data_IF_648303399825
#
_entry.id   IF_648303399825
#
_cell.length_a   1.000
_cell.length_b   1.000
_cell.length_c   1.000
_cell.angle_alpha   90.00
_cell.angle_beta   90.00
_cell.angle_gamma   90.00
#
_symmetry.space_group_name_H-M   'P 1'
#
loop_
_entity.id
_entity.type
_entity.pdbx_description
1 polymer ?
#
# COMPACT_ATOMS: atom_id res chain seq x y z
N UNK A 1 -25.24 -11.23 5.09
CA UNK A 1 -25.22 -12.05 4.06
C UNK A 1 -25.67 -13.39 5.44
N UNK A 2 -26.61 -13.80 5.30
CA UNK A 2 -27.43 -15.09 6.15
C UNK A 2 -26.78 -16.20 5.17
N UNK A 3 -26.01 -16.73 5.05
CA UNK A 3 -25.39 -18.09 4.79
C UNK A 3 -26.09 -18.88 4.89
N UNK A 4 -26.85 -19.63 4.74
CA UNK A 4 -27.77 -20.74 4.74
C UNK A 4 -26.37 -21.76 5.16
N UNK A 5 -26.72 -22.47 6.36
CA UNK A 5 -25.46 -23.42 7.09
C UNK A 5 -25.38 -24.35 5.75
N UNK A 6 -26.07 -24.86 4.64
CA UNK A 6 -26.09 -25.83 3.80
C UNK A 6 -25.03 -25.03 2.87
N UNK A 7 -25.33 -23.70 2.57
CA UNK A 7 -24.38 -23.38 1.61
C UNK A 7 -22.94 -23.36 1.63
N UNK A 8 -22.72 -23.04 3.22
CA UNK A 8 -21.21 -23.06 3.66
C UNK A 8 -20.53 -24.46 4.00
N UNK A 9 -21.75 -25.19 3.75
CA UNK A 9 -20.91 -26.84 3.99
C UNK A 9 -20.76 -27.56 2.46
N UNK A 10 -21.36 -27.09 1.46
CA UNK A 10 -21.61 -27.29 -0.01
C UNK A 10 -19.80 -26.31 -0.56
N UNK A 11 -19.77 -25.84 -0.02
CA UNK A 11 -18.36 -24.82 -0.49
C UNK A 11 -17.43 -25.65 0.94
N UNK A 12 -17.58 -25.78 1.90
CA UNK A 12 -16.18 -25.93 2.24
C UNK A 12 -16.01 -27.63 1.59
N UNK A 13 -17.02 -28.52 1.44
CA UNK A 13 -17.17 -30.05 0.98
C UNK A 13 -15.95 -29.92 -0.88
N UNK A 14 -16.34 -28.73 -1.50
CA UNK A 14 -16.02 -28.53 -3.05
C UNK A 14 -14.77 -28.57 -2.86
N UNK A 15 -14.09 -27.26 -1.86
CA UNK A 15 -12.72 -27.05 -1.25
C UNK A 15 -11.94 -28.01 -0.51
N UNK A 16 -12.59 -29.18 0.04
CA UNK A 16 -12.05 -30.31 0.75
C UNK A 16 -12.12 -31.15 -0.49
N UNK A 17 -12.86 -31.12 -1.75
CA UNK A 17 -12.50 -31.97 -2.90
C UNK A 17 -11.00 -31.74 -3.20
N UNK A 18 -10.11 -33.37 -3.25
CA UNK A 18 -8.88 -33.38 -3.36
C UNK A 18 -7.94 -32.80 -2.68
N UNK A 19 -8.03 -32.49 -1.15
CA UNK A 19 -7.87 -31.96 -0.36
C UNK A 19 -6.25 -32.79 0.23
N UNK A 20 -6.67 -33.95 0.57
CA UNK A 20 -5.64 -35.16 0.76
C UNK A 20 -4.49 -35.11 -0.53
N UNK A 21 -4.66 -34.88 -1.89
CA UNK A 21 -3.65 -34.93 -2.84
C UNK A 21 -3.00 -33.57 -2.53
N UNK A 22 -3.16 -32.39 -2.71
CA UNK A 22 -2.59 -31.23 -2.76
C UNK A 22 -2.19 -30.60 -0.90
N UNK A 23 -2.57 -31.30 -0.39
CA UNK A 23 -2.08 -30.78 1.33
C UNK A 23 -0.54 -31.56 1.34
N UNK A 24 -0.26 -32.65 0.91
CA UNK A 24 0.73 -33.23 1.07
C UNK A 24 1.77 -32.43 0.28
N UNK A 25 1.66 -31.80 -1.04
CA UNK A 25 2.53 -31.23 -1.42
C UNK A 25 2.84 -29.71 -1.06
N UNK A 26 2.08 -29.40 -0.42
CA UNK A 26 1.97 -27.57 0.31
C UNK A 26 2.81 -28.19 1.62
N UNK A 27 2.59 -29.15 2.08
CA UNK A 27 3.18 -29.49 3.53
C UNK A 27 4.42 -29.77 3.13
N UNK A 28 4.78 -30.21 2.33
CA UNK A 28 6.48 -30.55 1.62
C UNK A 28 6.94 -28.92 1.08
N UNK A 29 6.43 -28.73 0.62
CA UNK A 29 6.96 -26.89 0.36
C UNK A 29 7.11 -26.07 1.55
N UNK A 30 6.39 -26.40 2.65
CA UNK A 30 6.35 -25.32 4.12
C UNK A 30 7.91 -25.92 4.40
N UNK A 31 7.72 -27.16 4.41
CA UNK A 31 9.21 -27.79 4.90
C UNK A 31 10.30 -27.19 4.50
N UNK A 32 10.67 -27.05 3.07
CA UNK A 32 11.59 -26.56 1.77
C UNK A 32 11.99 -25.07 2.31
N UNK A 33 10.72 -24.10 2.70
CA UNK A 33 10.71 -23.10 3.52
C UNK A 33 11.02 -22.57 4.86
N UNK A 34 11.26 -23.88 5.62
CA UNK A 34 11.88 -23.91 7.33
C UNK A 34 10.40 -23.37 7.75
N UNK A 35 9.21 -22.92 7.91
CA UNK A 35 7.94 -22.57 8.35
C UNK A 35 7.93 -23.49 9.70
N UNK A 36 7.91 -22.43 10.39
CA UNK A 36 7.73 -23.06 12.08
C UNK A 36 6.78 -23.41 12.41
N UNK A 37 7.14 -24.85 12.91
CA UNK A 37 6.09 -25.77 13.25
C UNK A 37 6.20 -26.83 12.68
N UNK A 38 6.54 -27.10 11.25
CA UNK A 38 6.05 -27.95 9.83
C UNK A 38 7.29 -28.82 10.44
N UNK A 39 7.02 -30.07 10.73
CA UNK A 39 7.90 -31.24 10.71
C UNK A 39 7.85 -32.42 9.22
N UNK A 40 8.80 -33.25 9.31
CA UNK A 40 8.52 -34.57 9.20
C UNK A 40 7.66 -35.31 9.05
N UNK A 41 6.65 -35.38 10.29
CA UNK A 41 5.85 -35.84 10.73
C UNK A 41 4.63 -35.01 10.99
N UNK A 42 4.61 -33.87 10.08
CA UNK A 42 3.09 -32.89 9.85
C UNK A 42 2.50 -33.95 8.76
N UNK A 43 0.73 -33.63 9.56
CA UNK A 43 -0.11 -34.35 8.58
C UNK A 43 -0.98 -33.43 8.85
N UNK A 44 -1.65 -32.60 7.53
CA UNK A 44 -2.77 -32.10 8.08
C UNK A 44 -4.22 -32.80 7.37
N UNK A 45 -5.17 -33.21 7.79
CA UNK A 45 -6.20 -33.75 7.81
C UNK A 45 -7.48 -33.13 7.06
N UNK A 46 -8.19 -33.75 6.60
CA UNK A 46 -9.76 -33.06 6.26
C UNK A 46 -9.98 -32.37 6.93
N UNK A 47 -10.48 -33.13 8.87
CA UNK A 47 -10.62 -32.34 10.16
C UNK A 47 -10.40 -31.14 10.20
N UNK A 48 -8.48 -31.02 9.95
CA UNK A 48 -7.92 -29.88 10.52
C UNK A 48 -7.76 -28.55 9.38
N UNK A 49 -8.47 -29.17 8.48
CA UNK A 49 -9.02 -27.83 7.34
C UNK A 49 -10.33 -27.64 7.59
N UNK A 50 -11.02 -28.20 8.12
CA UNK A 50 -12.36 -28.09 7.94
C UNK A 50 -12.80 -27.31 9.58
N UNK A 51 -11.67 -27.64 10.38
CA UNK A 51 -11.70 -26.36 11.79
C UNK A 51 -11.02 -25.46 11.38
N UNK A 52 -9.93 -25.28 10.88
CA UNK A 52 -9.65 -24.02 10.40
C UNK A 52 -10.18 -23.13 9.33
N UNK A 53 -11.25 -23.82 8.61
CA UNK A 53 -12.28 -23.19 8.15
C UNK A 53 -13.10 -22.57 9.03
N UNK A 54 -13.90 -23.61 9.59
CA UNK A 54 -14.65 -23.01 10.89
C UNK A 54 -14.05 -21.77 11.86
N UNK A 55 -12.43 -21.85 11.81
CA UNK A 55 -12.41 -20.34 12.81
C UNK A 55 -12.12 -19.40 11.89
N UNK A 56 -11.78 -19.42 10.83
CA UNK A 56 -11.40 -18.24 10.20
C UNK A 56 -13.08 -17.69 10.16
N UNK A 57 -14.12 -18.11 9.37
CA UNK A 57 -15.56 -18.13 8.94
C UNK A 57 -15.56 -17.07 10.62
N UNK A 58 -15.57 -17.79 12.12
CA UNK A 58 -16.00 -17.71 13.13
C UNK A 58 -15.43 -16.18 13.71
N UNK A 59 -14.31 -16.24 12.90
CA UNK A 59 -13.11 -15.07 13.06
C UNK A 59 -13.81 -13.64 12.42
N UNK A 60 -14.09 -13.62 10.98
CA UNK A 60 -14.32 -12.83 10.06
C UNK A 60 -16.02 -12.50 10.69
N UNK A 61 -16.74 -13.57 11.12
CA UNK A 61 -17.90 -12.84 12.01
C UNK A 61 -17.82 -11.94 13.00
N UNK A 62 -17.17 -12.38 13.83
CA UNK A 62 -17.04 -11.74 14.92
C UNK A 62 -15.98 -10.37 14.98
N UNK A 63 -15.27 -10.41 14.28
CA UNK A 63 -14.64 -9.27 14.02
C UNK A 63 -15.07 -8.26 12.90
N UNK A 64 -15.66 -7.25 13.65
CA UNK A 64 -16.78 -6.20 12.75
C UNK A 64 -15.94 -4.67 12.41
N UNK A 65 -14.71 -5.11 13.04
CA UNK A 65 -13.57 -4.04 12.67
C UNK A 65 -12.48 -4.50 12.47
N UNK A 66 -11.31 -4.02 11.80
CA UNK A 66 -10.10 -4.93 11.56
C UNK A 66 -9.71 -4.93 9.87
N UNK A 67 -8.59 -5.26 9.83
CA UNK A 67 -7.68 -5.81 8.76
C UNK A 67 -7.24 -6.78 8.96
N UNK A 68 -6.90 -7.91 7.97
CA UNK A 68 -6.11 -8.77 7.97
C UNK A 68 -4.84 -8.75 7.36
N UNK A 69 -3.32 -8.99 8.12
CA UNK A 69 -2.30 -8.70 6.90
C UNK A 69 -2.13 -10.02 6.15
N UNK A 70 -2.54 -11.00 6.63
CA UNK A 70 -2.25 -12.38 6.04
C UNK A 70 -3.12 -12.17 4.89
N UNK A 71 -4.66 -11.59 5.08
CA UNK A 71 -5.19 -11.69 3.77
C UNK A 71 -4.88 -10.20 2.64
N UNK A 72 -4.03 -9.02 3.23
CA UNK A 72 -3.61 -8.46 2.31
C UNK A 72 -2.19 -8.93 1.68
N UNK A 73 -1.54 -9.90 2.77
CA UNK A 73 -0.04 -9.98 2.02
C UNK A 73 -0.48 -11.37 0.66
N UNK A 74 -1.15 -12.05 0.60
CA UNK A 74 -1.55 -13.18 -0.04
C UNK A 74 -2.25 -12.79 -1.03
N UNK A 75 -3.19 -11.71 -1.11
CA UNK A 75 -3.58 -11.08 -2.79
C UNK A 75 -2.45 -10.20 -2.99
N UNK A 76 -1.90 -9.38 -2.43
CA UNK A 76 -0.76 -8.50 -2.78
C UNK A 76 0.43 -9.76 -3.56
N UNK A 77 0.66 -10.88 -3.16
CA UNK A 77 1.11 -11.84 -3.42
C UNK A 77 1.12 -12.64 -5.12
N UNK A 78 -0.54 -12.96 -5.04
CA UNK A 78 -0.99 -13.31 -6.25
C UNK A 78 -1.39 -12.13 -7.38
N UNK A 79 -1.68 -11.04 -6.60
CA UNK A 79 -1.30 -9.86 -8.02
C UNK A 79 -0.15 -10.04 -8.33
N UNK A 80 0.89 -10.15 -7.75
CA UNK A 80 2.40 -9.92 -7.95
C UNK A 80 2.65 -10.78 -9.13
N UNK A 81 2.78 -11.83 -8.55
CA UNK A 81 2.57 -12.97 -9.85
C UNK A 81 1.86 -13.08 -11.30
N UNK A 82 0.47 -12.70 -10.77
CA UNK A 82 -0.19 -12.70 -12.17
C UNK A 82 0.52 -11.44 -13.09
N UNK A 83 0.79 -10.26 -12.75
CA UNK A 83 1.04 -9.62 -13.44
C UNK A 83 2.65 -9.18 -13.74
N UNK A 84 3.27 -10.12 -13.07
CA UNK A 84 4.60 -10.26 -13.72
C UNK A 84 5.33 -11.39 -14.56
N UNK A 85 5.39 -11.24 -15.74
CA UNK A 85 6.12 -12.10 -16.82
C UNK A 85 7.44 -12.82 -16.30
N UNK A 86 8.16 -11.51 -15.88
CA UNK A 86 9.51 -11.61 -15.02
C UNK A 86 9.71 -11.34 -13.70
N UNK A 87 9.40 -12.07 -13.11
CA UNK A 87 9.20 -12.02 -11.34
C UNK A 87 10.78 -12.08 -10.72
N UNK A 88 11.33 -12.49 -11.08
CA UNK A 88 12.79 -13.01 -10.80
C UNK A 88 13.49 -11.62 -10.99
N UNK A 89 13.60 -11.13 -12.26
CA UNK A 89 13.45 -9.59 -12.05
C UNK A 89 13.37 -8.79 -11.41
N UNK A 90 11.86 -8.66 -11.19
CA UNK A 90 11.19 -7.78 -10.59
C UNK A 90 11.63 -7.59 -9.36
N UNK A 91 11.85 -9.16 -8.33
CA UNK A 91 11.48 -8.74 -6.81
C UNK A 91 12.82 -8.18 -5.97
N UNK A 92 13.80 -7.86 -6.89
CA UNK A 92 15.14 -7.25 -5.82
C UNK A 92 14.60 -5.54 -5.91
N UNK A 93 13.71 -5.02 -6.55
CA UNK A 93 13.12 -3.61 -6.27
C UNK A 93 12.12 -3.61 -5.71
N UNK A 94 11.34 -4.63 -5.01
CA UNK A 94 9.94 -4.45 -4.39
C UNK A 94 10.47 -4.27 -2.98
N UNK A 95 9.30 -2.81 -2.80
CA UNK A 95 9.59 -2.64 -0.99
C UNK A 95 10.79 -2.02 -1.07
N UNK A 96 12.03 -1.91 -1.81
CA UNK A 96 12.72 -1.09 -1.21
C UNK A 96 12.86 0.64 -1.34
N UNK A 97 13.83 0.85 -0.11
CA UNK A 97 13.24 2.13 0.06
C UNK A 97 14.42 3.61 -0.93
N UNK A 98 13.15 4.90 -1.14
CA UNK A 98 13.92 5.21 -2.51
C UNK A 98 15.03 6.20 -1.66
N UNK A 99 16.42 6.47 -2.34
CA UNK A 99 17.02 7.45 -1.62
C UNK A 99 16.90 9.22 -2.37
N UNK A 100 16.27 9.34 -0.90
CA UNK A 100 15.90 10.97 -1.14
C UNK A 100 16.47 11.82 -1.40
N UNK A 101 18.13 11.62 -0.81
CA UNK A 101 19.21 12.38 -0.28
C UNK A 101 18.99 13.76 -1.32
N UNK A 102 18.80 12.93 -2.50
CA UNK A 102 18.98 14.57 -3.44
C UNK A 102 18.16 15.94 -3.19
N UNK A 103 17.13 15.68 -2.46
CA UNK A 103 16.42 16.95 -1.61
C UNK A 103 17.01 17.81 -0.33
N UNK A 104 18.00 17.03 -0.15
CA UNK A 104 19.37 17.56 1.17
C UNK A 104 20.06 18.59 0.39
N UNK A 105 19.62 19.51 -0.38
CA UNK A 105 20.17 21.29 -0.89
C UNK A 105 20.47 21.98 0.30
N UNK A 106 22.35 22.08 -0.05
CA UNK A 106 22.25 23.08 0.67
C UNK A 106 22.54 24.44 -0.12
N UNK A 107 21.92 24.27 -1.77
CA UNK A 107 22.30 25.74 -2.34
C UNK A 107 21.18 26.40 -2.88
N UNK A 108 19.86 25.56 -2.75
CA UNK A 108 18.75 26.62 -3.11
C UNK A 108 17.76 26.85 -2.04
N UNK A 109 17.21 28.14 -2.53
CA UNK A 109 16.47 29.03 -3.23
C UNK A 109 15.38 29.06 -2.44
N UNK A 110 14.71 28.07 -1.88
CA UNK A 110 13.51 27.85 -1.31
C UNK A 110 13.22 27.90 0.43
N UNK A 111 13.04 28.59 1.36
CA UNK A 111 12.80 29.04 2.81
C UNK A 111 13.15 27.52 3.13
N UNK A 112 11.75 26.77 2.77
CA UNK A 112 11.30 25.42 3.66
C UNK A 112 12.96 24.43 3.01
N UNK A 113 13.19 24.63 1.85
CA UNK A 113 14.59 23.45 0.89
C UNK A 113 15.50 23.83 1.98
N UNK A 114 15.82 24.64 2.92
CA UNK A 114 16.78 25.16 3.83
C UNK A 114 16.79 24.67 4.93
N UNK A 115 16.06 24.10 5.17
CA UNK A 115 15.31 23.60 7.05
C UNK A 115 16.14 22.06 7.05
N UNK A 116 16.73 21.79 7.66
CA UNK A 116 17.38 20.48 8.31
C UNK A 116 16.10 19.35 8.22
N UNK A 117 16.54 17.54 8.29
CA UNK A 117 15.76 16.55 7.93
C UNK A 117 16.16 15.90 9.24
N UNK A 118 16.85 16.40 10.80
CA UNK A 118 17.09 15.77 11.68
C UNK A 118 16.04 15.83 12.86
N UNK A 119 14.64 16.43 12.12
CA UNK A 119 13.85 16.19 13.16
C UNK A 119 13.32 15.19 13.91
N UNK A 120 13.49 14.54 14.66
CA UNK A 120 13.04 13.01 14.75
C UNK A 120 11.56 12.82 15.45
N UNK A 121 10.70 13.21 14.61
CA UNK A 121 9.25 13.70 15.25
C UNK A 121 8.53 12.94 13.89
N UNK A 122 7.82 11.59 14.14
CA UNK A 122 7.07 10.55 13.12
C UNK A 122 6.64 11.92 12.41
N UNK A 123 6.12 12.52 12.42
CA UNK A 123 4.68 13.27 11.83
C UNK A 123 4.85 14.88 11.28
N UNK A 124 4.41 15.26 10.55
CA UNK A 124 4.89 16.61 9.94
C UNK A 124 3.72 17.31 9.45
N UNK A 125 3.66 18.98 9.89
CA UNK A 125 2.20 19.29 9.44
C UNK A 125 3.22 20.72 9.23
N UNK A 126 2.90 21.20 7.56
CA UNK A 126 3.90 22.19 7.17
C UNK A 126 2.59 23.07 6.38
N UNK A 127 2.86 24.19 6.68
CA UNK A 127 1.69 25.14 6.24
C UNK A 127 2.57 26.42 5.59
N UNK A 128 2.77 26.93 4.41
CA UNK A 128 3.99 28.00 3.81
C UNK A 128 2.95 28.07 2.47
N UNK A 129 3.23 28.99 1.92
CA UNK A 129 2.92 29.73 0.20
C UNK A 129 3.21 28.58 -0.68
N UNK A 130 2.71 29.10 -1.63
CA UNK A 130 2.86 28.27 -3.07
C UNK A 130 4.96 29.01 -3.41
N UNK A 131 5.49 27.88 -4.10
CA UNK A 131 7.04 28.79 -4.08
C UNK A 131 7.77 28.43 -2.90
N UNK A 132 7.26 27.97 -2.14
CA UNK A 132 8.07 28.35 -0.46
C UNK A 132 9.09 26.77 -0.35
N UNK A 133 9.26 26.00 -0.88
CA UNK A 133 9.81 24.50 -1.08
C UNK A 133 9.24 23.59 -0.20
N UNK A 134 7.80 23.46 0.09
CA UNK A 134 7.16 22.57 0.74
C UNK A 134 7.40 21.27 0.36
N UNK A 135 7.37 21.46 -1.24
CA UNK A 135 7.21 19.58 -1.39
C UNK A 135 8.52 19.12 -1.37
N UNK A 136 9.98 19.45 -1.22
CA UNK A 136 11.51 19.61 -0.88
C UNK A 136 11.70 19.12 0.74
N UNK A 137 10.91 20.22 1.42
CA UNK A 137 10.85 19.60 3.14
C UNK A 137 10.04 18.60 3.33
N UNK A 138 9.08 18.25 2.20
CA UNK A 138 8.01 17.06 2.92
C UNK A 138 9.04 15.40 2.41
N UNK A 139 9.49 15.55 1.26
CA UNK A 139 10.33 14.55 0.47
C UNK A 139 11.65 14.24 1.80
N UNK A 140 11.90 15.32 1.95
CA UNK A 140 13.09 15.25 2.99
C UNK A 140 13.26 14.78 4.36
N UNK A 141 11.83 14.74 4.87
CA UNK A 141 11.61 14.32 5.66
C UNK A 141 10.67 12.98 6.01
N UNK A 142 10.71 12.14 4.68
CA UNK A 142 10.46 10.78 4.71
C UNK A 142 11.85 9.58 4.54
N UNK A 143 11.91 8.54 5.34
CA UNK A 143 12.71 7.76 5.58
C UNK A 143 12.33 6.33 5.21
N UNK A 144 11.42 5.88 4.54
CA UNK A 144 10.68 4.53 3.98
C UNK A 144 10.50 5.00 2.76
N UNK A 145 9.55 3.60 2.10
CA UNK A 145 8.70 4.05 0.67
C UNK A 145 7.70 5.28 0.93
N UNK A 146 7.30 5.69 -0.10
CA UNK A 146 6.76 6.84 -0.14
C UNK A 146 5.22 6.92 -0.99
N UNK A 147 4.44 7.40 -0.33
CA UNK A 147 2.75 7.68 -1.10
C UNK A 147 2.84 8.90 -0.86
N UNK A 148 2.77 9.76 -2.37
CA UNK A 148 2.74 11.41 -2.40
C UNK A 148 0.95 11.34 -3.12
N UNK A 149 0.49 11.80 -2.20
CA UNK A 149 -0.92 12.49 -2.45
C UNK A 149 -1.18 13.59 -2.94
N UNK A 150 -1.83 13.77 -3.97
CA UNK A 150 -2.13 14.84 -4.44
C UNK A 150 -3.79 15.52 -5.12
N UNK A 151 -4.49 16.23 -5.10
CA UNK A 151 -5.94 16.16 -5.22
C UNK A 151 -6.44 16.45 -6.74
N UNK A 152 -5.24 16.44 -7.88
CA UNK A 152 -5.73 17.07 -9.03
C UNK A 152 -4.81 15.98 -10.17
N UNK A 153 -5.72 15.33 -11.47
CA UNK A 153 -4.44 14.78 -11.78
C UNK A 153 -3.56 15.24 -12.37
N UNK A 154 -3.55 16.04 -12.71
CA UNK A 154 -2.77 17.61 -13.84
C UNK A 154 -1.32 17.37 -12.60
N UNK A 155 -1.88 17.76 -11.40
CA UNK A 155 -0.44 17.85 -10.08
C UNK A 155 0.20 16.40 -10.37
N UNK A 156 -0.35 15.31 -10.32
CA UNK A 156 -0.02 14.13 -10.38
C UNK A 156 0.81 13.80 -11.63
N UNK A 157 0.23 14.45 -12.62
CA UNK A 157 1.79 14.07 -14.06
C UNK A 157 2.90 14.96 -13.88
N UNK A 158 2.41 16.00 -13.20
CA UNK A 158 3.80 17.13 -13.01
C UNK A 158 4.77 16.79 -11.97
N UNK A 159 3.97 16.64 -10.70
CA UNK A 159 5.18 15.71 -9.77
C UNK A 159 5.72 14.55 -9.96
N UNK A 160 5.09 13.67 -10.80
CA UNK A 160 5.84 12.24 -11.70
C UNK A 160 6.92 12.72 -12.28
N UNK A 161 6.83 13.51 -13.45
CA UNK A 161 7.84 13.77 -14.08
C UNK A 161 8.84 14.58 -13.31
N UNK A 162 8.73 15.29 -12.34
CA UNK A 162 9.45 16.21 -11.62
C UNK A 162 10.67 15.29 -10.92
N UNK A 163 9.86 14.07 -10.10
CA UNK A 163 10.71 13.36 -8.85
C UNK A 163 11.06 12.35 -9.84
N UNK A 164 10.83 11.73 -11.33
CA UNK A 164 11.55 11.23 -11.79
C UNK A 164 12.81 11.92 -12.82
N UNK A 165 12.23 12.94 -13.00
CA UNK A 165 13.93 13.63 -13.71
C UNK A 165 14.96 13.82 -11.76
N UNK A 166 14.21 14.46 -11.28
CA UNK A 166 15.09 14.46 -9.82
C UNK A 166 15.88 13.36 -9.64
N UNK A 167 15.67 12.08 -9.87
CA UNK A 167 15.89 10.76 -9.05
C UNK A 167 16.93 10.09 -10.36
N UNK A 168 16.93 10.35 -11.76
CA UNK A 168 17.50 10.21 -12.61
C UNK A 168 18.73 9.36 -12.14
N UNK A 169 19.80 10.06 -11.75
CA UNK A 169 20.97 9.53 -11.28
C UNK A 169 21.21 8.54 -10.26
N UNK A 170 20.14 8.54 -9.34
CA UNK A 170 19.73 7.42 -8.37
C UNK A 170 18.96 6.00 -8.67
N UNK A 171 18.87 6.07 -9.67
CA UNK A 171 17.80 5.47 -10.50
C UNK A 171 18.11 4.14 -10.55
N UNK A 172 19.00 3.27 -9.91
CA UNK A 172 18.69 1.74 -10.18
C UNK A 172 17.46 0.85 -9.57
N UNK A 173 16.81 1.81 -8.45
CA UNK A 173 15.36 1.02 -7.85
C UNK A 173 14.92 1.97 -7.11
N UNK A 174 14.46 3.08 -8.07
CA UNK A 174 13.29 3.99 -8.02
C UNK A 174 12.34 4.20 -8.68
N UNK A 175 11.25 3.01 -8.92
CA UNK A 175 10.07 2.85 -9.57
C UNK A 175 8.45 4.04 -9.11
N UNK A 176 8.90 5.22 -10.17
CA UNK A 176 8.23 6.60 -9.71
C UNK A 176 6.93 5.28 -10.81
N UNK A 177 5.77 5.52 -10.05
CA UNK A 177 4.13 4.98 -10.25
C UNK A 177 3.25 6.08 -10.66
N UNK A 178 2.77 6.37 -11.57
CA UNK A 178 1.51 6.62 -12.08
C UNK A 178 0.32 6.03 -12.03
N UNK A 179 -0.43 6.49 -11.29
CA UNK A 179 -1.71 6.06 -11.16
C UNK A 179 -2.71 5.72 -12.45
N UNK A 180 -2.54 7.16 -12.70
CA UNK A 180 -3.51 7.42 -13.94
C UNK A 180 -3.68 7.63 -15.29
N UNK A 181 -2.13 7.61 -15.64
CA UNK A 181 -1.63 8.36 -16.85
C UNK A 181 -1.78 6.51 -18.13
N UNK A 182 -1.97 5.81 -17.37
CA UNK A 182 -2.14 4.72 -18.35
C UNK A 182 -3.68 4.13 -18.86
N UNK A 183 -4.43 5.08 -18.14
CA UNK A 183 -6.17 4.87 -18.34
C UNK A 183 -6.57 5.16 -19.52
N UNK A 184 -6.18 5.87 -20.32
CA UNK A 184 -6.52 6.10 -21.41
C UNK A 184 -6.31 5.76 -22.47
N UNK A 185 -4.88 5.12 -22.91
CA UNK A 185 -4.88 4.25 -24.16
C UNK A 185 -4.55 2.69 -24.34
N UNK A 186 -4.84 1.89 -23.18
CA UNK A 186 -4.93 0.64 -23.53
C UNK A 186 -5.93 -0.11 -22.77
N UNK A 187 -7.05 -0.54 -23.86
CA UNK A 187 -8.48 -0.83 -23.33
C UNK A 187 -8.45 -1.71 -21.92
N UNK A 188 -9.35 -1.53 -21.68
CA UNK A 188 -10.29 -2.81 -20.36
C UNK A 188 -9.21 -2.80 -19.07
N UNK A 189 -8.00 -2.07 -18.71
CA UNK A 189 -7.80 -2.51 -17.06
C UNK A 189 -8.66 -1.06 -16.33
N UNK A 190 -9.32 -1.90 -15.24
CA UNK A 190 -10.21 -1.56 -14.26
C UNK A 190 -8.85 -0.51 -13.00
N UNK A 191 -9.34 0.55 -12.90
CA UNK A 191 -8.10 1.24 -11.83
C UNK A 191 -7.96 0.36 -10.97
N UNK A 192 -8.69 -0.52 -10.21
CA UNK A 192 -8.37 -1.75 -9.47
C UNK A 192 -6.99 -2.06 -9.93
N UNK A 193 -6.96 -2.99 -11.22
CA UNK A 193 -5.69 -3.04 -11.61
C UNK A 193 -4.49 -2.48 -11.59
N UNK A 194 -4.51 -1.37 -12.26
CA UNK A 194 -3.08 -0.71 -11.93
C UNK A 194 -3.18 -0.02 -10.59
N UNK A 195 -3.57 0.14 -9.71
CA UNK A 195 -3.21 0.10 -8.28
C UNK A 195 -2.38 -1.10 -7.64
N UNK A 196 -2.53 -2.47 -8.43
CA UNK A 196 -2.39 -3.85 -8.04
C UNK A 196 -0.91 -3.89 -8.92
N UNK A 197 -1.06 -3.64 -9.83
CA UNK A 197 0.68 -3.54 -11.10
C UNK A 197 1.60 -3.02 -10.45
N UNK A 198 1.49 -1.92 -9.19
CA UNK A 198 2.42 -1.46 -8.75
C UNK A 198 2.31 -1.70 -6.85
N UNK A 199 2.04 -2.90 -6.65
CA UNK A 199 2.38 -3.49 -5.13
C UNK A 199 4.12 -3.10 -4.87
N UNK A 200 4.04 -2.62 -3.43
CA UNK A 200 5.88 -2.61 -3.47
C UNK A 200 6.81 -1.61 -3.98
N UNK A 201 6.23 -0.27 -4.84
CA UNK A 201 7.02 0.65 -5.14
C UNK A 201 7.32 1.31 -4.14
N UNK A 202 8.75 1.96 -4.53
CA UNK A 202 9.56 2.44 -3.73
C UNK A 202 8.73 4.36 -3.36
N UNK A 203 8.03 4.85 -4.68
CA UNK A 203 7.32 5.59 -4.97
C UNK A 203 6.07 5.62 -5.22
N UNK A 204 5.42 6.21 -5.15
CA UNK A 204 3.83 6.02 -5.77
C UNK A 204 3.28 7.29 -5.29
N UNK A 205 2.98 8.34 -6.66
CA UNK A 205 1.72 8.81 -6.29
C UNK A 205 0.62 9.07 -6.75
N UNK A 206 -0.26 9.56 -6.44
CA UNK A 206 -1.66 9.35 -6.37
C UNK A 206 -2.35 10.40 -5.77
N UNK A 207 -3.76 9.68 -5.76
CA UNK A 207 -5.08 10.93 -5.57
C UNK A 207 -5.49 10.49 -4.49
N UNK A 208 -5.75 11.31 -3.31
CA UNK A 208 -6.36 10.30 -2.10
C UNK A 208 -7.78 9.56 -1.97
N UNK A 209 -8.48 9.62 -3.50
CA UNK A 209 -9.97 9.09 -3.49
C UNK A 209 -8.68 7.55 -3.70
N UNK A 210 -7.95 7.36 -4.51
CA UNK A 210 -7.68 5.89 -4.58
C UNK A 210 -6.88 5.51 -3.26
N UNK A 211 -6.59 5.49 -2.06
CA UNK A 211 -6.80 5.73 -0.87
C UNK A 211 -8.21 5.63 -0.13
N UNK A 212 -8.87 5.85 -0.53
CA UNK A 212 -10.27 6.06 0.09
C UNK A 212 -10.59 4.68 0.50
N UNK A 213 -10.93 3.84 0.01
CA UNK A 213 -10.88 2.35 0.27
C UNK A 213 -10.15 1.88 1.98
N UNK A 214 -9.10 2.21 2.63
CA UNK A 214 -8.54 1.95 3.51
C UNK A 214 -9.83 2.51 4.66
N UNK A 215 -10.03 3.96 4.57
CA UNK A 215 -11.35 4.68 5.15
C UNK A 215 -12.93 3.54 5.19
N UNK A 216 -13.04 3.41 4.12
CA UNK A 216 -14.76 2.51 3.78
C UNK A 216 -14.39 1.32 3.94
N UNK A 217 -13.27 0.59 3.72
CA UNK A 217 -13.49 -0.52 3.90
C UNK A 217 -14.19 -1.90 2.52
N UNK A 218 -13.37 -0.97 1.66
CA UNK A 218 -14.28 -1.21 0.66
C UNK A 218 -13.43 -2.61 -0.37
N UNK A 219 -13.95 -3.46 -1.12
CA UNK A 219 -13.34 -4.76 -1.73
C UNK A 219 -11.58 -4.43 -2.10
N UNK A 220 -10.64 -4.90 -1.65
CA UNK A 220 -9.16 -5.00 -1.95
C UNK A 220 -8.27 -3.92 -1.04
N UNK A 221 -9.20 -3.39 0.17
CA UNK A 221 -8.58 -2.33 0.76
C UNK A 221 -7.11 -3.08 2.03
N UNK A 222 -7.49 -4.28 2.35
CA UNK A 222 -6.11 -4.68 3.40
C UNK A 222 -4.60 -5.01 2.32
N UNK A 223 -5.08 -5.30 1.22
CA UNK A 223 -3.60 -4.88 0.35
C UNK A 223 -2.94 -3.86 0.04
N UNK A 224 -3.97 -3.05 0.13
CA UNK A 224 -3.80 -1.22 0.34
C UNK A 224 -2.98 -1.38 1.70
N UNK A 225 -3.40 -1.56 2.78
CA UNK A 225 -3.14 -1.43 4.25
C UNK A 225 -1.68 -1.98 4.52
N UNK A 226 -1.53 -3.42 3.34
CA UNK A 226 -0.08 -4.11 3.56
C UNK A 226 1.00 -3.20 3.08
N UNK A 227 0.27 -2.41 1.59
CA UNK A 227 1.40 -1.87 0.70
C UNK A 227 1.68 -0.35 1.47
N UNK A 228 1.04 -0.20 2.32
CA UNK A 228 1.12 1.23 3.03
C UNK A 228 2.14 1.08 4.69
N UNK A 229 2.11 -0.29 5.30
CA UNK A 229 2.59 -0.27 5.98
C UNK A 229 3.86 0.44 6.40
N UNK A 230 4.37 1.08 7.88
CA UNK A 230 5.36 1.56 7.96
C UNK A 230 5.72 2.83 6.64
N UNK A 231 5.25 2.95 6.26
CA UNK A 231 5.55 3.68 4.85
C UNK A 231 5.57 5.42 4.78
N UNK A 232 5.69 6.24 4.51
CA UNK A 232 5.76 7.76 4.59
C UNK A 232 4.92 7.63 3.85
N UNK A 233 3.51 8.75 4.30
CA UNK A 233 2.74 9.22 3.61
C UNK A 233 2.50 10.58 3.35
N UNK A 234 2.41 11.44 1.99
CA UNK A 234 2.63 12.81 2.25
C UNK A 234 0.88 13.25 1.60
N UNK A 235 0.27 14.36 2.48
CA UNK A 235 -0.97 14.71 1.69
C UNK A 235 -0.68 15.98 1.95
N UNK A 236 -0.67 16.18 0.74
CA UNK A 236 -0.25 17.95 -0.24
C UNK A 236 -1.00 18.60 -0.98
N UNK A 237 -1.34 19.65 -0.26
CA UNK A 237 -2.87 20.53 -0.65
C UNK A 237 -4.11 20.45 -0.55
N UNK A 238 -3.85 20.01 0.76
CA UNK A 238 -5.41 19.53 1.54
C UNK A 238 -6.27 20.22 1.86
N UNK A 239 -5.75 21.72 1.78
CA UNK A 239 -6.78 23.01 2.01
C UNK A 239 -7.84 22.89 0.55
N UNK A 240 -7.29 22.07 -0.59
CA UNK A 240 -8.26 22.50 -1.90
C UNK A 240 -9.29 20.81 -1.56
N UNK A 241 -9.75 19.85 -0.38
CA UNK A 241 -10.24 18.77 -0.76
C UNK A 241 -11.51 19.07 -0.36
N UNK A 242 -12.29 18.60 -0.30
CA UNK A 242 -14.26 18.86 -0.32
C UNK A 242 -14.29 18.57 1.30
N UNK A 243 -15.27 19.15 1.82
CA UNK A 243 -15.60 18.86 3.53
C UNK A 243 -16.03 16.74 3.49
N UNK A 244 -16.50 16.71 2.66
CA UNK A 244 -16.52 15.06 2.43
C UNK A 244 -14.91 13.85 2.47
N UNK A 245 -14.49 14.84 1.63
CA UNK A 245 -12.98 14.17 1.37
C UNK A 245 -12.07 14.91 2.53
N UNK A 246 -12.43 15.72 3.16
CA UNK A 246 -11.70 16.11 4.46
C UNK A 246 -11.94 14.82 5.57
N UNK A 247 -13.34 14.56 5.31
CA UNK A 247 -13.66 13.57 6.37
C UNK A 247 -12.87 11.99 6.26
N UNK A 248 -13.02 11.93 5.10
CA UNK A 248 -12.30 10.33 4.40
C UNK A 248 -11.11 10.52 5.09
N UNK A 249 -9.83 11.83 4.90
CA UNK A 249 -8.64 12.01 4.90
C UNK A 249 -8.41 11.96 6.15
N UNK A 250 -9.33 12.79 7.31
CA UNK A 250 -9.13 12.31 8.87
C UNK A 250 -9.38 10.84 9.15
N UNK A 251 -10.17 9.97 8.70
CA UNK A 251 -10.09 8.62 8.75
C UNK A 251 -9.10 8.00 8.37
N UNK A 252 -8.53 8.20 7.13
CA UNK A 252 -7.17 7.40 6.16
C UNK A 252 -6.26 8.15 7.52
N UNK A 253 -6.08 9.19 7.58
CA UNK A 253 -4.63 9.39 8.53
C UNK A 253 -4.79 8.45 9.86
N UNK A 254 -6.25 8.46 10.45
CA UNK A 254 -6.38 7.49 11.93
C UNK A 254 -5.93 6.16 11.49
N UNK A 255 -6.37 5.25 10.18
CA UNK A 255 -5.98 4.06 10.09
C UNK A 255 -4.67 3.46 9.65
N UNK A 256 -4.09 4.84 8.82
CA UNK A 256 -2.95 4.66 8.27
C UNK A 256 -1.42 4.83 9.74
N UNK A 257 -2.07 5.94 10.57
CA UNK A 257 -1.15 5.58 12.14
C UNK A 257 -0.96 4.87 12.64
N UNK A 258 -2.23 3.93 13.15
CA UNK A 258 -2.82 2.58 13.19
C UNK A 258 -1.77 1.45 12.37
N UNK A 259 -1.38 1.91 10.84
CA UNK A 259 -0.38 0.41 10.74
C UNK A 259 0.72 1.08 10.60
N UNK A 260 1.14 2.11 11.19
CA UNK A 260 2.63 2.58 11.58
C UNK A 260 3.23 3.57 10.86
N UNK A 261 2.68 4.21 9.92
CA UNK A 261 2.81 4.85 8.91
C UNK A 261 3.57 6.30 9.40
N UNK A 262 4.30 7.11 8.68
CA UNK A 262 4.86 8.59 9.12
C UNK A 262 3.66 9.05 7.93
N UNK A 263 2.88 10.39 8.75
CA UNK A 263 2.67 10.66 8.00
C UNK A 263 2.48 13.03 8.02
N UNK A 264 3.01 13.06 7.01
CA UNK A 264 3.15 14.74 6.45
C UNK A 264 2.56 15.17 5.75
N UNK A 265 1.72 16.39 6.45
CA UNK A 265 1.00 16.81 5.36
C UNK A 265 1.23 18.31 4.92
N UNK A 266 1.02 19.22 3.86
CA UNK A 266 1.56 20.17 3.07
C UNK A 266 0.02 20.74 2.82
N UNK A 267 0.42 21.89 3.22
CA UNK A 267 -1.11 22.85 2.83
C UNK A 267 -0.54 24.59 2.60
N UNK A 268 -1.17 25.04 1.82
CA UNK A 268 -1.09 26.45 1.52
C UNK A 268 -1.75 27.27 2.72
N UNK A 269 -3.31 27.35 2.91
CA UNK A 269 -4.26 27.45 4.07
C UNK A 269 -3.91 26.60 4.72
N UNK A 270 -4.81 26.46 5.87
CA UNK A 270 -5.53 26.35 6.86
C UNK A 270 -7.26 25.63 6.48
N UNK A 271 -7.63 24.48 6.43
CA UNK A 271 -9.29 24.01 5.69
C UNK A 271 -9.78 24.75 7.28
N UNK A 272 -11.02 25.83 7.03
CA UNK A 272 -11.97 25.43 8.18
C UNK A 272 -12.11 25.10 8.68
#
# INVERSE_FOLDING_TARGET
>A
LDLNENFGEEILNFHLSGFSTWSVDAVGLLRELNFPGVTQETVVTDQDAREAYLYALNYCYNTTTGWSLWKGMLIGADHIASAMENLEGCLPVLFTTPNVHFYDRESELFPLSLIGSDIQKKHTFVKAPTGAGKTDFLLKRCRGRIFYTLPFQASINAMYERVSNDLKNDVKDVRLLHSTSRLVIEGNKTTEKAIQDKFGAAIKILTPHQLASIALGTKGYETILFDLQGCDVILDEIHTYSEMMQAIVLKMIEVMNNVGCRIHVGTATMPS
#
